data_IF_760949415919
#
_entry.id   IF_760949415919
#
_cell.length_a   1.000
_cell.length_b   1.000
_cell.length_c   1.000
_cell.angle_alpha   90.00
_cell.angle_beta   90.00
_cell.angle_gamma   90.00
#
_symmetry.space_group_name_H-M   'P 1'
#
loop_
_entity.id
_entity.type
_entity.pdbx_description
1 polymer ?
#
# COMPACT_ATOMS: atom_id res chain seq x y z
N UNK A 1 -11.93 -8.36 3.21
CA UNK A 1 -11.11 -9.05 3.66
C UNK A 1 -10.38 -7.44 3.35
N UNK A 2 -9.39 -7.03 4.33
CA UNK A 2 -8.55 -5.75 4.49
C UNK A 2 -7.00 -5.91 3.81
N UNK A 3 -6.47 -5.56 2.97
CA UNK A 3 -4.91 -5.73 2.68
C UNK A 3 -4.26 -4.24 2.89
N UNK A 4 -3.42 -4.22 3.37
CA UNK A 4 -2.52 -3.06 3.86
C UNK A 4 -0.96 -3.12 2.76
N UNK A 5 -0.73 -2.03 2.05
CA UNK A 5 0.33 -1.87 0.98
C UNK A 5 0.82 -0.61 2.08
N UNK A 6 1.83 -0.61 1.88
CA UNK A 6 2.92 0.22 2.96
C UNK A 6 4.18 -0.07 1.45
N UNK A 7 4.51 1.55 1.09
CA UNK A 7 5.84 1.47 -0.10
C UNK A 7 5.68 2.67 -0.69
N UNK A 8 6.68 3.28 -1.37
CA UNK A 8 6.79 4.73 -1.80
C UNK A 8 6.17 5.25 -2.78
N UNK A 9 5.07 6.12 -2.64
CA UNK A 9 4.13 6.16 -3.84
C UNK A 9 4.96 7.15 -4.99
N UNK A 10 5.24 6.41 -6.00
CA UNK A 10 5.46 7.22 -7.43
C UNK A 10 5.10 8.19 -8.18
N UNK A 11 3.60 8.20 -7.85
CA UNK A 11 3.06 8.97 -8.50
C UNK A 11 1.42 8.24 -8.41
N UNK A 12 0.18 8.92 -9.02
CA UNK A 12 -0.64 8.78 -9.41
C UNK A 12 -1.96 9.43 -10.00
N UNK A 13 -3.01 9.31 -10.73
CA UNK A 13 -4.25 10.12 -11.38
C UNK A 13 -5.29 10.59 -10.97
N UNK A 14 -5.68 11.45 -11.97
CA UNK A 14 -7.23 11.75 -11.54
C UNK A 14 -8.50 11.04 -10.77
N UNK A 15 -7.94 9.51 -11.15
CA UNK A 15 -9.05 8.00 -10.83
C UNK A 15 -8.23 7.49 -9.34
N UNK A 16 -7.23 8.68 -8.72
CA UNK A 16 -6.59 8.22 -7.46
C UNK A 16 -6.02 6.51 -7.86
N UNK A 17 -5.81 6.18 -9.33
CA UNK A 17 -4.98 5.09 -8.82
C UNK A 17 -3.69 5.22 -9.18
N UNK A 18 -2.52 4.55 -8.35
CA UNK A 18 -1.33 4.74 -7.52
C UNK A 18 -0.53 3.93 -7.95
N UNK A 19 0.55 4.48 -8.23
CA UNK A 19 2.00 3.34 -8.40
C UNK A 19 3.02 3.74 -7.32
N UNK A 20 3.45 2.75 -6.66
CA UNK A 20 4.03 2.19 -5.60
C UNK A 20 5.32 1.20 -6.23
N UNK A 21 6.28 1.74 -5.47
CA UNK A 21 7.68 0.73 -5.20
C UNK A 21 8.07 0.20 -4.03
N UNK A 22 8.59 -0.33 -4.03
CA UNK A 22 9.14 -1.32 -2.90
C UNK A 22 8.44 -1.36 -1.95
N UNK A 23 7.15 -2.38 -1.78
CA UNK A 23 5.86 -2.87 -1.59
C UNK A 23 5.85 -3.49 -0.77
N UNK A 24 5.10 -3.39 0.31
CA UNK A 24 5.04 -4.41 1.76
C UNK A 24 3.47 -4.72 1.56
N UNK A 25 2.93 -5.48 1.23
CA UNK A 25 1.50 -5.99 0.92
C UNK A 25 1.46 -6.51 2.58
N UNK A 26 0.42 -6.70 3.58
CA UNK A 26 -0.02 -7.14 4.69
C UNK A 26 -1.41 -7.79 4.76
N UNK A 27 -1.11 -9.09 4.52
CA UNK A 27 -2.38 -9.81 4.65
C UNK A 27 -2.76 -10.01 6.28
N UNK A 28 -4.43 -10.19 6.55
CA UNK A 28 -4.63 -10.14 8.03
C UNK A 28 -4.81 -11.61 8.75
N UNK A 29 -4.19 -12.26 8.11
CA UNK A 29 -3.53 -13.28 8.48
C UNK A 29 -1.68 -13.59 8.49
N UNK A 30 -1.54 -12.10 8.89
CA UNK A 30 -0.31 -11.68 9.53
C UNK A 30 0.80 -12.32 8.09
N UNK A 31 0.70 -12.71 7.19
CA UNK A 31 1.70 -12.56 6.01
C UNK A 31 2.09 -11.70 5.42
N UNK A 32 3.67 -11.37 5.07
CA UNK A 32 4.17 -9.99 4.62
C UNK A 32 4.49 -10.84 3.17
N UNK A 33 4.40 -9.51 2.01
CA UNK A 33 4.41 -10.24 1.05
C UNK A 33 5.41 -8.87 0.33
N UNK A 34 6.74 -8.92 -0.18
CA UNK A 34 7.41 -7.60 -0.40
C UNK A 34 7.18 -7.99 -2.22
N UNK A 35 6.37 -6.79 -2.94
CA UNK A 35 6.69 -6.14 -4.06
C UNK A 35 7.25 -5.49 -4.80
N UNK A 36 7.96 -5.71 -5.77
CA UNK A 36 8.92 -4.61 -6.20
C UNK A 36 8.44 -3.45 -6.90
N UNK A 37 7.05 -3.47 -7.28
CA UNK A 37 6.01 -2.31 -8.04
C UNK A 37 4.66 -2.99 -8.05
N UNK A 38 4.05 -2.14 -7.81
CA UNK A 38 2.26 -1.91 -8.09
C UNK A 38 1.96 -1.13 -8.58
N UNK A 39 0.58 -1.32 -9.01
CA UNK A 39 -0.55 -0.09 -9.29
C UNK A 39 -1.91 -0.96 -8.90
N UNK A 40 -2.06 0.44 -7.92
CA UNK A 40 -3.36 -0.05 -7.61
C UNK A 40 -4.49 0.80 -7.74
N UNK A 41 -5.38 -0.25 -7.60
CA UNK A 41 -6.88 0.47 -8.40
C UNK A 41 -7.44 1.52 -7.35
N UNK A 42 -7.35 3.11 -7.28
CA UNK A 42 -8.21 4.12 -6.66
C UNK A 42 -9.26 3.48 -6.51
N UNK A 43 -10.15 3.10 -7.21
CA UNK A 43 -11.57 2.67 -6.71
C UNK A 43 -11.51 1.46 -5.15
N UNK A 44 -10.09 0.91 -5.08
CA UNK A 44 -9.92 0.08 -3.92
C UNK A 44 -9.50 0.49 -2.30
N UNK A 45 -8.87 2.25 -2.96
CA UNK A 45 -8.36 2.34 -1.73
C UNK A 45 -9.09 3.13 -0.58
N UNK A 46 -9.45 2.58 0.27
CA UNK A 46 -10.03 3.57 1.65
C UNK A 46 -9.08 4.57 2.30
N UNK A 47 -8.04 4.52 2.61
CA UNK A 47 -6.97 5.45 3.33
C UNK A 47 -5.42 5.80 2.59
N UNK A 48 -4.93 6.86 2.48
CA UNK A 48 -3.74 6.77 2.09
C UNK A 48 -2.95 7.86 3.60
N UNK A 49 -2.08 7.08 3.72
CA UNK A 49 -1.02 7.75 4.83
C UNK A 49 0.25 8.29 4.75
N UNK A 50 0.48 9.29 4.35
CA UNK A 50 1.52 9.30 3.98
C UNK A 50 2.59 9.56 5.28
N UNK A 51 3.82 8.63 4.80
CA UNK A 51 4.93 8.67 6.32
C UNK A 51 4.46 7.70 7.14
N UNK A 52 3.54 6.53 6.54
CA UNK A 52 3.16 5.39 7.32
C UNK A 52 3.99 4.22 6.97
N UNK A 53 4.55 3.75 8.08
CA UNK A 53 5.34 2.55 8.20
C UNK A 53 4.67 0.83 8.41
N UNK A 54 3.41 1.40 7.86
CA UNK A 54 2.80 0.06 7.93
C UNK A 54 2.20 -0.31 9.06
N UNK A 55 1.44 -1.23 9.37
CA UNK A 55 1.28 -1.56 11.06
C UNK A 55 1.90 -2.02 11.74
N UNK A 56 3.51 -2.32 11.39
CA UNK A 56 4.66 -2.52 12.10
C UNK A 56 5.06 -1.59 12.97
N UNK A 57 4.78 0.12 12.56
CA UNK A 57 5.28 1.08 13.13
C UNK A 57 5.10 1.28 14.61
N UNK A 58 3.75 0.91 15.06
CA UNK A 58 2.78 0.84 16.61
C UNK A 58 2.85 -0.46 16.89
N UNK A 59 4.83 0.12 18.13
CA UNK A 59 4.93 -0.85 19.17
C UNK A 59 5.57 0.43 20.10
#
# INVERSE_FOLDING_TARGET
MHSEFAGTLLGFDDYVNMVLEDVTEFDYSGSQVKLPKILLNGNNVCMLIPGGEGPVGSS
#
